data_IF_443115644697
#
_entry.id   IF_443115644697
#
_cell.length_a   1.000
_cell.length_b   1.000
_cell.length_c   1.000
_cell.angle_alpha   90.00
_cell.angle_beta   90.00
_cell.angle_gamma   90.00
#
_symmetry.space_group_name_H-M   'P 1'
#
loop_
_entity.id
_entity.type
_entity.pdbx_description
1 polymer ?
#
# COMPACT_ATOMS: atom_id res chain seq x y z
N UNK A 1 7.14 -57.33 -34.91
CA UNK A 1 6.04 -56.96 -34.44
C UNK A 1 6.65 -56.48 -32.91
N UNK A 2 8.08 -56.96 -32.40
CA UNK A 2 8.57 -56.62 -31.31
C UNK A 2 9.08 -55.11 -31.04
N UNK A 3 9.73 -54.72 -31.78
CA UNK A 3 10.14 -53.19 -31.97
C UNK A 3 9.09 -52.03 -31.83
N UNK A 4 8.21 -52.19 -32.83
CA UNK A 4 6.86 -51.07 -32.49
C UNK A 4 6.20 -51.02 -31.32
N UNK A 5 5.95 -52.07 -30.14
CA UNK A 5 5.44 -51.85 -28.90
C UNK A 5 6.75 -51.71 -27.80
N UNK A 6 7.57 -51.12 -27.91
CA UNK A 6 8.71 -50.63 -27.17
C UNK A 6 8.60 -48.94 -27.11
N UNK A 7 8.20 -48.31 -28.79
CA UNK A 7 8.17 -47.37 -29.27
C UNK A 7 6.82 -46.34 -28.37
N UNK A 8 5.91 -47.30 -28.09
CA UNK A 8 4.37 -47.06 -28.00
C UNK A 8 4.88 -47.08 -26.15
N UNK A 9 5.45 -47.80 -25.39
CA UNK A 9 5.57 -47.47 -23.99
C UNK A 9 6.53 -46.34 -23.82
N UNK A 10 7.57 -45.86 -24.45
CA UNK A 10 8.61 -45.32 -24.60
C UNK A 10 7.64 -43.57 -24.48
N UNK A 11 6.44 -43.63 -25.91
CA UNK A 11 5.92 -42.23 -25.69
C UNK A 11 4.81 -41.96 -24.54
N UNK A 12 4.28 -43.07 -24.04
CA UNK A 12 3.12 -43.46 -23.28
C UNK A 12 4.05 -42.45 -21.79
N UNK A 13 4.92 -43.35 -21.42
CA UNK A 13 5.81 -43.39 -20.06
C UNK A 13 6.28 -41.05 -20.35
N UNK A 14 6.69 -41.04 -21.48
CA UNK A 14 7.07 -39.31 -21.41
C UNK A 14 6.03 -38.51 -21.56
N UNK A 15 4.80 -38.67 -22.11
CA UNK A 15 3.57 -38.17 -21.67
C UNK A 15 2.95 -38.41 -20.19
N UNK A 16 3.25 -39.30 -19.57
CA UNK A 16 2.77 -39.51 -17.96
C UNK A 16 3.53 -38.27 -17.70
N UNK A 17 5.31 -38.76 -17.81
CA UNK A 17 6.04 -37.23 -16.76
C UNK A 17 5.43 -35.97 -17.29
N UNK A 18 5.43 -35.66 -18.47
CA UNK A 18 4.95 -34.40 -18.55
C UNK A 18 3.61 -34.17 -18.08
N UNK A 19 2.52 -34.80 -18.46
CA UNK A 19 2.01 -34.56 -17.20
C UNK A 19 1.91 -34.59 -15.51
N UNK A 20 3.01 -35.02 -15.43
CA UNK A 20 2.95 -34.91 -13.70
C UNK A 20 3.82 -33.91 -13.15
N UNK A 21 4.81 -32.90 -14.35
CA UNK A 21 5.38 -31.96 -13.95
C UNK A 21 4.82 -30.79 -14.03
N UNK A 22 3.64 -31.17 -15.19
CA UNK A 22 2.45 -29.88 -15.49
C UNK A 22 1.39 -29.84 -13.86
N UNK A 23 1.49 -31.07 -13.11
CA UNK A 23 0.42 -30.55 -11.93
C UNK A 23 1.01 -30.69 -11.01
N UNK A 24 2.51 -30.79 -10.88
CA UNK A 24 3.26 -30.38 -9.52
C UNK A 24 3.54 -28.73 -9.71
N UNK A 25 3.85 -28.21 -11.11
CA UNK A 25 4.28 -26.30 -11.16
C UNK A 25 2.78 -25.92 -10.91
N UNK A 26 1.23 -26.59 -11.31
CA UNK A 26 0.45 -26.12 -11.34
C UNK A 26 -0.44 -25.71 -9.63
N UNK A 27 -0.03 -27.17 -8.94
CA UNK A 27 -0.21 -26.98 -7.22
C UNK A 27 1.14 -25.81 -6.59
N UNK A 28 2.50 -26.12 -7.50
CA UNK A 28 3.80 -24.69 -6.50
C UNK A 28 2.73 -23.69 -6.90
N UNK A 29 1.82 -23.13 -7.89
CA UNK A 29 1.39 -22.01 -8.40
C UNK A 29 0.35 -21.45 -7.63
N UNK A 30 -0.67 -23.03 -7.34
CA UNK A 30 -1.92 -22.57 -6.05
C UNK A 30 -0.96 -22.12 -4.83
N UNK A 31 -0.31 -22.78 -4.55
CA UNK A 31 0.27 -22.60 -3.18
C UNK A 31 1.05 -21.38 -3.56
N UNK A 32 1.72 -20.59 -4.04
CA UNK A 32 2.15 -19.21 -3.75
C UNK A 32 1.27 -18.21 -3.93
N UNK A 33 0.02 -18.47 -5.10
CA UNK A 33 -1.72 -17.60 -4.76
C UNK A 33 -2.04 -17.60 -3.27
N UNK A 34 -2.28 -18.81 -2.68
CA UNK A 34 -2.83 -18.80 -1.68
C UNK A 34 -1.89 -18.11 -0.35
N UNK A 35 -0.50 -18.40 -0.29
CA UNK A 35 0.32 -17.51 0.42
C UNK A 35 -0.01 -16.03 0.24
N UNK A 36 -0.51 -15.66 -0.90
CA UNK A 36 0.07 -14.10 -1.36
C UNK A 36 -1.05 -12.77 -1.08
N UNK A 37 -2.05 -13.59 -0.19
CA UNK A 37 -2.97 -13.12 0.74
C UNK A 37 -3.66 -13.08 1.76
N UNK A 38 -2.83 -13.25 2.98
CA UNK A 38 -3.41 -13.23 4.00
C UNK A 38 -2.86 -12.35 5.25
N UNK A 39 -2.31 -10.90 4.71
CA UNK A 39 -2.54 -9.95 5.43
C UNK A 39 -3.64 -9.15 5.46
N UNK A 40 -4.06 -8.83 6.91
CA UNK A 40 -5.37 -8.16 6.98
C UNK A 40 -5.05 -7.19 8.35
N UNK A 41 -5.53 -5.90 8.20
CA UNK A 41 -6.14 -4.80 9.04
C UNK A 41 -6.23 -5.73 10.56
N UNK A 42 -5.70 -5.35 11.50
CA UNK A 42 -6.66 -5.51 12.63
C UNK A 42 -7.59 -4.40 13.09
N UNK A 43 -7.45 -3.08 12.56
CA UNK A 43 -8.40 -2.12 13.34
C UNK A 43 -8.62 -1.38 11.91
N UNK A 44 -9.52 -0.67 12.04
CA UNK A 44 -9.77 0.30 10.72
C UNK A 44 -10.83 -0.10 9.36
N UNK A 45 -11.47 -1.37 9.55
CA UNK A 45 -12.23 -2.41 8.85
C UNK A 45 -13.93 -1.18 8.84
N UNK A 46 -13.70 -1.13 9.46
CA UNK A 46 -15.58 0.22 9.64
C UNK A 46 -15.03 1.14 8.29
N UNK A 47 -13.90 1.55 8.16
CA UNK A 47 -14.06 2.45 7.10
C UNK A 47 -13.50 2.82 6.35
N UNK A 48 -13.42 0.98 5.74
CA UNK A 48 -13.98 0.41 4.07
C UNK A 48 -15.26 0.43 3.56
N UNK A 49 -15.51 0.65 2.29
CA UNK A 49 -16.87 1.36 1.63
C UNK A 49 -17.25 2.25 1.99
N UNK A 50 -16.82 3.26 3.25
CA UNK A 50 -17.01 4.79 3.50
C UNK A 50 -16.43 5.89 2.44
N UNK A 51 -17.49 7.06 2.58
CA UNK A 51 -15.97 8.03 1.10
C UNK A 51 -15.62 9.06 2.22
N UNK A 52 -14.60 8.90 1.42
CA UNK A 52 -13.12 9.41 1.93
C UNK A 52 -13.28 10.95 2.29
N UNK A 53 -13.17 11.82 3.52
CA UNK A 53 -13.35 12.82 3.96
C UNK A 53 -12.82 13.83 3.47
N UNK A 54 -12.81 15.19 3.17
CA UNK A 54 -11.98 16.42 3.06
C UNK A 54 -10.15 16.35 3.31
N UNK A 55 -9.65 17.61 2.69
CA UNK A 55 -8.15 17.88 3.05
C UNK A 55 -8.47 18.85 3.63
N UNK A 56 -9.66 19.53 4.46
CA UNK A 56 -9.63 20.99 4.83
C UNK A 56 -9.49 20.85 5.84
N UNK A 57 -8.15 21.97 6.23
CA UNK A 57 -7.38 22.40 7.15
C UNK A 57 -6.32 21.72 7.19
N UNK A 58 -5.46 21.15 6.20
CA UNK A 58 -4.65 20.44 5.56
C UNK A 58 -3.50 21.83 5.15
N UNK A 59 -2.26 22.13 5.65
CA UNK A 59 -1.24 22.99 4.87
C UNK A 59 -0.08 22.27 4.47
N UNK A 60 -0.28 22.71 2.82
CA UNK A 60 0.39 22.33 1.98
C UNK A 60 1.62 22.31 2.05
N UNK A 61 2.94 21.59 1.94
CA UNK A 61 4.41 22.11 1.69
C UNK A 61 5.36 21.86 0.76
N UNK A 62 4.38 21.43 -0.11
CA UNK A 62 5.62 21.20 -1.51
C UNK A 62 4.49 21.00 -2.78
N UNK A 63 3.31 21.54 -2.50
CA UNK A 63 2.03 21.39 -3.75
C UNK A 63 1.09 22.45 -3.32
N UNK A 64 0.48 22.80 -4.49
CA UNK A 64 -0.97 23.55 -4.24
C UNK A 64 -1.70 22.99 -3.41
N UNK A 65 -2.51 24.15 -2.77
CA UNK A 65 -4.07 23.10 -1.94
C UNK A 65 -4.78 21.81 -2.81
N UNK A 66 -4.45 20.30 -2.56
CA UNK A 66 -5.44 19.35 -3.27
C UNK A 66 -6.52 19.51 -2.68
N UNK A 67 -8.10 19.02 -3.17
CA UNK A 67 -9.21 18.77 -2.52
C UNK A 67 -9.56 17.33 -3.35
N UNK A 68 -10.19 17.05 -2.57
CA UNK A 68 -10.43 15.03 -2.95
C UNK A 68 -11.15 14.75 -3.77
N UNK A 69 -12.15 16.32 -4.23
CA UNK A 69 -13.21 16.29 -5.44
C UNK A 69 -12.19 16.09 -6.88
N UNK A 70 -11.14 17.19 -6.57
CA UNK A 70 -10.24 17.43 -7.78
C UNK A 70 -9.58 15.95 -8.29
N UNK A 71 -9.05 15.19 -7.25
CA UNK A 71 -8.67 14.00 -7.44
C UNK A 71 -9.12 12.36 -7.78
N UNK A 72 -11.11 12.75 -8.05
CA UNK A 72 -11.53 12.24 -9.01
C UNK A 72 -10.91 11.43 -10.16
N UNK A 73 -11.44 9.77 -9.96
CA UNK A 73 -10.30 9.41 -11.51
C UNK A 73 -9.07 9.05 -11.00
N UNK A 74 -8.93 9.20 -9.93
CA UNK A 74 -7.27 8.80 -9.59
C UNK A 74 -7.67 7.66 -8.08
N UNK A 75 -6.64 6.68 -7.80
CA UNK A 75 -6.29 5.78 -7.12
C UNK A 75 -5.62 6.48 -6.14
N UNK A 76 -5.94 7.00 -4.83
CA UNK A 76 -5.24 7.71 -3.75
C UNK A 76 -4.26 6.83 -2.98
N UNK A 77 -3.35 6.91 -2.60
CA UNK A 77 -2.68 6.12 -1.00
C UNK A 77 -2.71 7.74 -0.03
N UNK A 78 -2.97 7.73 0.77
CA UNK A 78 -2.66 8.42 2.21
C UNK A 78 -2.19 7.44 3.11
N UNK A 79 -0.80 8.38 3.22
CA UNK A 79 0.30 7.80 4.35
C UNK A 79 0.17 9.20 5.75
N UNK A 80 -0.49 8.44 6.99
CA UNK A 80 -0.39 10.09 7.85
C UNK A 80 0.99 9.24 8.61
N UNK A 81 1.76 9.76 8.37
CA UNK A 81 3.51 10.05 9.16
C UNK A 81 3.87 11.11 10.21
N UNK A 82 4.89 10.91 10.94
CA UNK A 82 5.86 12.33 11.52
C UNK A 82 7.16 11.72 11.20
N UNK A 83 7.75 13.21 11.36
CA UNK A 83 9.45 12.64 11.40
C UNK A 83 10.20 12.68 12.46
N UNK A 84 11.06 11.56 12.08
CA UNK A 84 11.42 11.33 13.60
C UNK A 84 10.87 9.84 14.11
N UNK A 85 10.26 9.19 13.26
CA UNK A 85 9.09 8.20 13.64
C UNK A 85 9.97 7.33 12.74
N UNK A 86 10.71 5.96 13.53
CA UNK A 86 11.13 5.35 12.06
C UNK A 86 10.82 3.99 12.09
N UNK A 87 9.45 3.48 12.17
CA UNK A 87 8.75 3.25 11.19
C UNK A 87 8.22 4.18 9.99
N UNK A 88 8.10 4.77 10.11
CA UNK A 88 7.86 6.00 9.00
C UNK A 88 8.47 5.86 7.94
N UNK A 89 10.17 6.27 8.66
CA UNK A 89 11.68 6.08 8.03
C UNK A 89 11.82 5.02 7.33
N UNK A 90 11.45 3.26 8.15
CA UNK A 90 11.50 2.16 6.75
C UNK A 90 10.65 2.09 5.51
N UNK A 91 9.52 3.02 5.89
CA UNK A 91 7.95 3.19 4.86
C UNK A 91 8.47 3.79 3.52
N UNK A 92 9.25 4.94 3.85
CA UNK A 92 9.72 6.04 3.10
C UNK A 92 9.90 5.47 1.74
N UNK A 93 10.93 4.31 1.60
CA UNK A 93 11.70 3.68 0.37
C UNK A 93 10.21 3.40 -0.50
N UNK A 94 9.55 2.60 0.38
CA UNK A 94 8.17 1.56 -0.06
C UNK A 94 7.60 3.03 -0.82
N UNK A 95 7.05 3.80 -0.09
CA UNK A 95 6.24 4.66 -0.77
C UNK A 95 6.87 5.47 -1.88
N UNK A 96 7.91 5.84 -2.08
CA UNK A 96 8.22 6.33 -3.30
C UNK A 96 8.21 5.53 -4.40
N UNK A 97 8.89 3.91 -4.14
CA UNK A 97 8.99 2.92 -4.81
C UNK A 97 7.25 3.16 -5.64
N UNK A 98 6.13 3.11 -4.51
CA UNK A 98 4.41 2.41 -5.32
C UNK A 98 4.40 3.64 -6.31
N UNK A 99 4.67 5.26 -5.53
CA UNK A 99 4.38 6.42 -6.59
C UNK A 99 4.83 6.57 -7.80
N UNK A 100 6.42 6.14 -7.68
CA UNK A 100 7.04 6.11 -9.27
C UNK A 100 6.59 5.27 -10.13
N UNK A 101 6.48 3.97 -9.50
CA UNK A 101 5.81 3.18 -10.04
C UNK A 101 4.52 2.79 -10.68
N UNK A 102 3.84 3.84 -10.23
CA UNK A 102 2.15 3.87 -10.59
C UNK A 102 1.62 5.30 -10.79
N UNK A 103 2.17 6.71 -10.79
CA UNK A 103 1.94 7.70 -10.66
C UNK A 103 1.67 8.26 -12.48
N UNK A 104 1.97 7.35 -13.12
CA UNK A 104 1.58 7.67 -14.66
C UNK A 104 0.03 6.82 -15.12
N UNK A 105 -0.45 5.92 -14.00
CA UNK A 105 -1.10 5.08 -14.21
C UNK A 105 -2.52 5.77 -13.42
N UNK A 106 -2.86 6.83 -13.15
CA UNK A 106 -3.92 7.57 -12.59
C UNK A 106 -3.71 7.10 -10.61
N UNK A 107 -2.45 6.96 -10.15
CA UNK A 107 -2.22 6.84 -8.76
C UNK A 107 -1.23 8.07 -8.18
N UNK A 108 -1.82 8.17 -7.00
CA UNK A 108 -1.23 9.56 -6.20
C UNK A 108 -0.71 9.46 -4.99
N UNK A 109 0.10 8.83 -4.36
CA UNK A 109 0.72 9.00 -2.87
C UNK A 109 0.42 10.51 -2.51
N UNK A 110 -0.02 10.49 -0.85
CA UNK A 110 -0.29 11.63 -0.36
C UNK A 110 0.32 11.89 1.30
N UNK A 111 1.41 12.31 1.47
CA UNK A 111 2.09 12.14 3.23
C UNK A 111 1.18 13.48 3.88
N UNK A 112 0.57 12.69 4.87
CA UNK A 112 -0.07 13.46 6.12
C UNK A 112 0.59 13.50 7.22
N UNK A 113 1.63 15.00 7.41
CA UNK A 113 2.33 14.88 8.67
C UNK A 113 1.23 15.78 9.45
N UNK A 114 1.30 14.44 11.05
CA UNK A 114 0.50 15.22 12.19
C UNK A 114 1.42 14.99 13.31
N UNK A 115 1.96 16.38 13.92
CA UNK A 115 3.01 16.58 14.78
C UNK A 115 2.07 15.99 16.23
N UNK A 116 3.49 15.52 16.86
CA UNK A 116 3.09 14.63 18.54
C UNK A 116 3.42 16.02 19.43
N UNK A 117 4.05 17.35 18.67
CA UNK A 117 4.90 17.94 20.24
C UNK A 117 5.13 19.84 19.49
N UNK A 118 5.01 20.84 19.69
CA UNK A 118 4.88 21.95 19.41
C UNK A 118 6.18 22.30 18.28
N UNK A 119 7.24 21.53 18.80
CA UNK A 119 8.58 21.39 18.19
C UNK A 119 8.15 20.65 16.98
N UNK A 120 7.59 19.99 16.78
CA UNK A 120 7.02 19.24 15.76
C UNK A 120 6.08 20.35 14.66
N UNK A 121 5.84 21.14 14.91
CA UNK A 121 5.02 21.70 14.01
C UNK A 121 5.98 22.58 12.81
N UNK A 122 7.06 22.94 13.17
CA UNK A 122 7.94 23.97 12.54
C UNK A 122 7.84 23.08 10.89
N UNK A 123 7.30 23.88 9.87
CA UNK A 123 7.57 23.12 8.85
C UNK A 123 9.09 22.72 8.16
N UNK A 124 9.70 23.34 8.64
CA UNK A 124 11.44 23.47 7.98
C UNK A 124 11.77 21.70 8.56
N UNK A 125 11.31 21.44 9.62
CA UNK A 125 11.39 20.16 10.27
C UNK A 125 11.15 19.36 9.15
N UNK A 126 9.89 19.17 8.99
CA UNK A 126 8.91 18.24 7.81
C UNK A 126 9.48 18.58 6.25
N UNK A 127 10.20 20.10 5.82
CA UNK A 127 10.61 19.75 4.66
C UNK A 127 11.93 19.23 4.67
N UNK A 128 12.81 19.01 5.85
CA UNK A 128 14.10 18.51 5.79
C UNK A 128 13.74 16.84 5.61
N UNK A 129 12.71 16.56 6.20
CA UNK A 129 12.62 14.61 6.43
C UNK A 129 12.31 14.52 4.76
N UNK A 130 10.97 15.65 4.26
CA UNK A 130 11.01 15.50 2.43
C UNK A 130 12.07 15.45 2.11
N UNK A 131 13.00 16.47 1.97
CA UNK A 131 14.23 16.36 1.23
C UNK A 131 15.17 14.87 1.75
N UNK A 132 15.36 14.40 2.72
CA UNK A 132 15.64 13.28 3.13
C UNK A 132 15.16 11.77 3.06
N UNK A 133 14.09 11.80 2.31
CA UNK A 133 12.77 10.82 2.08
C UNK A 133 13.03 10.38 1.02
N UNK A 134 13.45 11.67 -0.19
CA UNK A 134 13.33 11.68 -1.32
C UNK A 134 11.61 11.33 -1.88
N UNK A 135 10.53 12.47 -1.04
CA UNK A 135 9.63 12.70 -1.02
C UNK A 135 8.84 13.50 -2.35
N UNK A 136 9.23 13.45 -3.58
CA UNK A 136 8.16 14.03 -4.80
C UNK A 136 6.82 13.94 -5.03
N UNK A 137 6.44 13.10 -4.14
CA UNK A 137 4.43 13.27 -4.16
C UNK A 137 4.16 14.64 -3.33
N UNK A 138 2.88 14.74 -3.49
CA UNK A 138 2.30 15.62 -2.27
C UNK A 138 2.47 15.55 -0.95
N UNK A 139 2.92 16.47 -0.37
CA UNK A 139 2.50 16.20 1.42
C UNK A 139 2.49 17.30 2.01
N UNK A 140 1.36 17.30 3.19
CA UNK A 140 0.59 18.36 3.91
C UNK A 140 0.96 18.31 5.21
N UNK A 141 0.65 18.69 6.33
CA UNK A 141 1.19 18.76 7.38
C UNK A 141 -0.39 19.30 8.14
N UNK A 142 -0.97 17.96 9.07
CA UNK A 142 -2.26 18.51 9.69
C UNK A 142 -1.86 18.68 11.17
N UNK A 143 -1.34 20.05 11.42
CA UNK A 143 -1.26 20.50 13.20
C UNK A 143 -2.04 20.37 13.81
N UNK A 144 -3.78 21.00 13.49
CA UNK A 144 -4.80 19.98 14.46
C UNK A 144 -5.24 19.21 14.54
N UNK A 145 -4.80 18.37 13.84
CA UNK A 145 -5.17 16.65 13.91
C UNK A 145 -6.76 16.80 13.19
N UNK A 146 -6.97 17.63 12.55
CA UNK A 146 -8.54 17.72 12.22
C UNK A 146 -8.22 16.31 10.89
N UNK A 147 -7.35 16.56 9.74
CA UNK A 147 -7.71 15.27 8.97
C UNK A 147 -7.68 13.58 9.61
N UNK A 148 -6.32 13.87 10.44
CA UNK A 148 -6.19 11.98 10.91
C UNK A 148 -7.53 11.61 11.46
N UNK A 149 -8.03 13.00 12.77
CA UNK A 149 -9.34 12.52 13.29
C UNK A 149 -10.29 12.09 12.45
N UNK A 150 -10.82 12.71 10.90
CA UNK A 150 -11.47 12.22 10.11
C UNK A 150 -11.31 11.32 9.44
N UNK A 151 -10.07 10.88 9.32
CA UNK A 151 -9.78 9.57 8.47
C UNK A 151 -9.61 8.58 9.41
N UNK A 152 -8.98 8.52 10.06
CA UNK A 152 -8.58 7.40 11.26
C UNK A 152 -8.80 7.17 12.82
N UNK A 153 -8.61 8.16 13.64
CA UNK A 153 -9.17 7.98 14.69
C UNK A 153 -10.32 8.42 15.14
N UNK A 154 -11.32 9.34 14.26
CA UNK A 154 -12.77 9.10 14.95
C UNK A 154 -12.72 9.00 16.25
N UNK A 155 -11.85 9.68 17.31
CA UNK A 155 -12.36 9.51 18.60
C UNK A 155 -11.84 8.05 19.47
N UNK A 156 -11.36 7.21 18.49
CA UNK A 156 -11.23 5.98 18.90
C UNK A 156 -9.64 5.65 19.37
N UNK A 157 -9.71 4.97 20.46
CA UNK A 157 -7.90 4.43 20.45
C UNK A 157 -7.31 3.53 19.65
N UNK A 158 -6.55 4.28 18.73
CA UNK A 158 -5.63 3.10 17.76
C UNK A 158 -4.29 2.79 18.05
N UNK A 159 -3.79 1.51 17.47
CA UNK A 159 -2.72 1.45 18.04
C UNK A 159 -1.68 2.17 17.46
N UNK A 160 -1.69 2.65 16.50
CA UNK A 160 -0.64 3.69 15.54
C UNK A 160 -1.62 4.38 14.84
N UNK A 161 -0.70 6.16 14.80
CA UNK A 161 -1.49 6.90 14.17
C UNK A 161 -0.66 7.19 12.46
N UNK A 162 0.59 6.22 12.71
CA UNK A 162 1.00 5.96 11.22
C UNK A 162 0.46 4.94 10.19
N UNK A 163 -0.74 4.82 10.06
CA UNK A 163 -1.85 4.33 9.31
C UNK A 163 -2.17 4.59 7.70
N UNK A 164 -2.05 4.04 6.60
CA UNK A 164 -2.42 4.12 5.47
C UNK A 164 -3.38 3.87 5.51
N UNK A 165 -4.39 4.38 4.24
CA UNK A 165 -5.58 4.44 3.63
C UNK A 165 -5.34 4.10 2.36
N UNK A 166 -5.69 3.58 1.63
CA UNK A 166 -6.42 3.32 -0.24
C UNK A 166 -7.76 3.77 -0.92
N UNK A 167 -7.84 4.67 -1.37
CA UNK A 167 -9.13 5.61 -2.09
C UNK A 167 -9.43 4.98 -3.39
N UNK A 168 -10.62 4.61 -3.75
CA UNK A 168 -10.47 4.42 -5.29
C UNK A 168 -10.96 5.57 -6.27
N UNK A 169 -11.15 5.35 -7.16
CA UNK A 169 -11.31 6.48 -8.04
C UNK A 169 -12.56 7.17 -8.09
N UNK A 170 -13.68 6.74 -7.00
CA UNK A 170 -14.77 7.41 -6.76
C UNK A 170 -14.91 8.26 -5.78
N UNK A 171 -13.54 8.41 -4.89
CA UNK A 171 -13.52 8.87 -3.83
C UNK A 171 -13.77 8.04 -2.32
N UNK A 172 -14.04 6.35 -2.64
CA UNK A 172 -14.54 6.03 -1.36
C UNK A 172 -13.21 5.01 -0.87
N UNK A 173 -13.07 4.58 0.26
CA UNK A 173 -11.75 3.85 1.23
C UNK A 173 -12.11 2.58 0.50
N UNK A 174 -10.96 1.81 0.22
CA UNK A 174 -10.71 0.50 -0.45
C UNK A 174 -9.85 -0.54 0.81
N UNK A 175 -9.46 0.22 1.50
CA UNK A 175 -8.14 -0.60 2.14
C UNK A 175 -7.76 0.10 2.89
N UNK A 176 -7.45 -0.59 4.08
CA UNK A 176 -6.48 0.38 5.64
C UNK A 176 -5.57 -0.47 5.75
N UNK A 177 -4.27 0.10 5.85
CA UNK A 177 -3.23 -0.61 6.68
C UNK A 177 -3.19 0.09 8.27
N UNK A 178 -3.73 -0.31 9.18
CA UNK A 178 -3.46 -0.14 10.32
C UNK A 178 -2.70 0.58 11.25
N UNK A 179 -1.60 0.79 10.25
CA UNK A 179 -0.31 1.21 11.20
C UNK A 179 1.12 0.39 10.76
N UNK A 180 1.96 1.01 11.73
CA UNK A 180 3.46 0.62 11.54
C UNK A 180 3.91 0.82 10.43
N UNK A 181 5.04 0.04 10.03
CA UNK A 181 5.82 -0.32 8.67
C UNK A 181 5.57 -1.55 7.37
N UNK A 182 5.64 -0.74 6.21
CA UNK A 182 5.32 -1.80 5.25
C UNK A 182 6.69 -1.54 3.99
N UNK A 183 6.94 -2.32 3.62
CA UNK A 183 8.22 -2.46 2.51
C UNK A 183 9.23 -3.93 2.43
N UNK A 184 9.47 -3.97 1.64
CA UNK A 184 9.47 -5.02 0.61
C UNK A 184 11.17 -5.61 1.25
N UNK A 185 10.74 -6.92 2.27
CA UNK A 185 12.13 -7.46 2.90
C UNK A 185 12.12 -8.84 3.02
N UNK A 186 12.90 -9.78 3.27
CA UNK A 186 13.25 -11.03 3.38
C UNK A 186 13.17 -11.44 5.38
N UNK A 187 13.88 -10.25 6.01
CA UNK A 187 14.20 -10.39 7.04
C UNK A 187 12.90 -9.54 8.07
N UNK A 188 12.00 -9.53 7.43
CA UNK A 188 10.71 -8.89 8.30
C UNK A 188 9.54 -9.22 7.61
N UNK A 189 9.19 -10.73 7.18
CA UNK A 189 7.98 -11.22 6.59
C UNK A 189 6.58 -10.06 6.71
N UNK A 190 6.17 -9.63 8.21
CA UNK A 190 5.08 -9.32 8.24
C UNK A 190 5.13 -7.52 7.27
N UNK A 191 6.12 -6.63 7.21
CA UNK A 191 6.45 -5.92 6.48
C UNK A 191 6.05 -5.86 5.02
N UNK A 192 6.82 -6.99 4.94
CA UNK A 192 6.65 -7.07 3.21
C UNK A 192 4.85 -7.70 2.88
N UNK A 193 4.00 -8.63 3.56
CA UNK A 193 2.86 -8.84 3.01
C UNK A 193 2.21 -7.95 3.39
N UNK A 194 2.16 -6.89 4.40
CA UNK A 194 1.58 -5.67 4.12
C UNK A 194 2.06 -5.05 2.59
N UNK A 195 3.41 -4.65 2.43
CA UNK A 195 3.33 -3.73 1.19
C UNK A 195 3.11 -4.79 -0.31
N UNK A 196 2.88 -6.47 0.20
CA UNK A 196 2.57 -7.23 -0.86
C UNK A 196 0.51 -6.75 -1.29
N UNK A 197 0.02 -6.72 0.23
CA UNK A 197 -1.07 -6.78 -0.07
C UNK A 197 -1.61 -4.66 -0.04
N UNK A 198 -0.90 -4.36 -0.07
CA UNK A 198 -1.02 -2.48 -0.47
C UNK A 198 -0.73 -2.57 -1.76
N UNK A 199 0.30 -2.98 -2.27
CA UNK A 199 0.58 -2.91 -3.55
C UNK A 199 -0.29 -3.94 -4.73
N UNK A 200 -1.15 -4.93 -4.58
CA UNK A 200 -1.98 -5.41 -4.90
C UNK A 200 -3.42 -4.75 -5.01
N UNK A 201 -3.69 -4.52 -3.98
CA UNK A 201 -5.05 -3.38 -3.65
C UNK A 201 -5.09 -2.38 -4.91
N UNK A 202 -3.70 -1.74 -4.73
CA UNK A 202 -3.46 -0.46 -5.87
C UNK A 202 -3.52 -0.68 -7.15
N UNK A 203 -3.08 -1.97 -7.82
CA UNK A 203 -3.52 -2.67 -9.19
C UNK A 203 -4.69 -3.16 -9.43
N UNK A 204 -5.48 -3.75 -8.67
CA UNK A 204 -6.96 -4.01 -8.59
C UNK A 204 -7.55 -2.32 -8.46
N UNK A 205 -7.17 -1.76 -8.05
CA UNK A 205 -8.52 -0.27 -7.96
C UNK A 205 -7.67 0.36 -9.06
N UNK A 206 -6.41 0.18 -9.78
CA UNK A 206 -6.22 0.63 -11.11
C UNK A 206 -6.87 0.25 -12.30
N UNK A 207 -7.17 -1.30 -12.36
CA UNK A 207 -7.74 -1.87 -13.40
C UNK A 207 -9.16 -1.54 -12.92
N UNK A 208 -10.19 -0.92 -12.24
CA UNK A 208 -11.70 -0.73 -12.17
C UNK A 208 -11.51 0.54 -12.71
#
# INVERSE_FOLDING_TARGET
>A
MKVMRLTTYKIIFLIACLISVLLQIEGAISQDVDKKNNWKPKEGLELIGTKAPSFEGLNWLNTEPLNIEDLKGKVILIRFWLAGCPLCEHTAPALVELYNKYKNDGFIVIGIHHPKSEEAKDPNLVRRALDAFDFDFPVAQDSDWKVINAYWLGGKKRSFTSSSILIDKNSIIRFVHDGGEFYKSENNPDADLAYQAIEEKIQELLGE
#
